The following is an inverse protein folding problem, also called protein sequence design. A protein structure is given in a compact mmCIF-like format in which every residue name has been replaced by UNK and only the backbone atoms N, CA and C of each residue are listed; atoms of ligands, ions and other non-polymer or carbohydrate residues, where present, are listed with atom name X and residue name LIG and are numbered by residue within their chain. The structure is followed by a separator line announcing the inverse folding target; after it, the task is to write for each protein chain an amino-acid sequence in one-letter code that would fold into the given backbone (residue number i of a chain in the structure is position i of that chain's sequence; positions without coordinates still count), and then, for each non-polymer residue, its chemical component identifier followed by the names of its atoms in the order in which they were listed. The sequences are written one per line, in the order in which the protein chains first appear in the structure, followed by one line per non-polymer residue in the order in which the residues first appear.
data_IF_773836436341
#
_entry.id   IF_773836436341
#
_cell.length_a   1.000
_cell.length_b   1.000
_cell.length_c   1.000
_cell.angle_alpha   90.00
_cell.angle_beta   90.00
_cell.angle_gamma   90.00
#
_symmetry.space_group_name_H-M   'P 1'
#
loop_
_entity.id
_entity.type
_entity.pdbx_description
1 polymer ?
#
# COMPACT_ATOMS: atom_id res chain seq x y z
N UNK A 1 5.33 20.45 14.75
CA UNK A 1 3.49 20.47 14.27
C UNK A 1 3.12 19.51 15.57
N UNK A 2 1.67 20.17 15.68
CA UNK A 2 1.31 19.45 17.21
C UNK A 2 -0.22 19.89 17.08
N UNK A 3 -1.24 18.63 17.84
CA UNK A 3 -2.58 18.91 18.07
C UNK A 3 -2.67 19.89 18.85
N UNK A 4 -3.46 20.57 18.46
CA UNK A 4 -4.28 21.72 19.11
C UNK A 4 -5.06 21.14 19.64
N UNK A 5 -6.32 21.32 20.84
CA UNK A 5 -7.67 21.32 21.16
C UNK A 5 -7.96 22.37 21.61
N UNK A 6 -9.18 23.36 20.75
CA UNK A 6 -9.68 24.28 21.01
C UNK A 6 -10.88 23.90 22.32
N UNK A 7 -11.55 24.92 23.09
CA UNK A 7 -12.39 24.90 24.21
C UNK A 7 -13.65 24.33 23.91
N UNK A 8 -14.12 23.91 22.49
CA UNK A 8 -14.84 23.35 21.89
C UNK A 8 -14.77 21.81 21.61
N UNK A 9 -13.75 21.33 22.00
CA UNK A 9 -13.17 19.94 22.22
C UNK A 9 -12.62 19.61 20.22
N UNK A 10 -12.21 20.64 19.48
CA UNK A 10 -12.46 19.99 18.46
C UNK A 10 -11.04 19.90 18.31
N UNK A 11 -10.38 19.12 17.74
CA UNK A 11 -8.96 19.50 17.68
C UNK A 11 -8.63 19.23 15.95
N UNK A 12 -7.38 20.28 15.92
CA UNK A 12 -6.28 20.45 15.11
C UNK A 12 -5.20 20.28 15.17
N UNK A 13 -4.50 20.14 13.84
CA UNK A 13 -2.96 19.51 13.71
C UNK A 13 -2.28 21.17 13.45
N UNK A 14 -1.56 21.45 13.81
CA UNK A 14 -0.97 22.67 13.94
C UNK A 14 0.69 22.92 13.38
N UNK A 15 1.06 23.38 12.18
CA UNK A 15 1.78 23.56 12.16
C UNK A 15 3.10 24.86 12.54
N UNK A 16 3.33 25.05 14.02
CA UNK A 16 3.92 26.10 14.81
C UNK A 16 5.32 26.51 14.49
N UNK A 17 5.46 27.99 13.92
CA UNK A 17 6.26 28.36 13.69
C UNK A 17 6.82 29.49 14.70
N UNK A 18 8.10 29.96 15.31
CA UNK A 18 8.21 30.49 16.50
C UNK A 18 9.83 31.41 16.39
N UNK A 19 9.56 32.84 16.19
CA UNK A 19 11.00 33.34 16.24
C UNK A 19 11.00 34.80 17.12
N UNK A 20 11.93 34.88 17.84
CA UNK A 20 12.79 36.05 18.25
C UNK A 20 12.62 37.19 17.73
N UNK A 21 11.86 38.21 18.28
CA UNK A 21 11.48 39.81 18.14
C UNK A 21 12.42 40.45 18.46
N UNK A 22 12.94 41.25 18.41
CA UNK A 22 14.32 42.07 19.05
C UNK A 22 13.97 43.38 18.40
N UNK A 23 14.01 44.44 19.06
CA UNK A 23 13.86 46.03 18.79
C UNK A 23 15.22 46.58 17.83
N UNK A 24 15.31 47.45 17.39
CA UNK A 24 15.85 48.08 16.69
C UNK A 24 17.73 48.05 17.13
N UNK A 25 17.34 48.33 18.64
CA UNK A 25 18.70 48.53 19.34
C UNK A 25 19.18 46.82 20.14
N UNK A 26 18.69 45.92 19.27
CA UNK A 26 19.27 44.26 19.47
C UNK A 26 18.18 43.89 21.11
N UNK A 27 17.72 44.44 21.75
CA UNK A 27 17.21 44.25 22.60
C UNK A 27 16.17 43.08 22.58
N UNK A 28 16.20 42.03 23.18
CA UNK A 28 14.86 40.94 22.75
C UNK A 28 13.81 41.45 23.50
N UNK A 29 12.60 41.87 22.36
CA UNK A 29 11.57 42.09 22.83
C UNK A 29 10.10 41.17 23.09
N UNK A 30 10.56 39.90 22.78
CA UNK A 30 9.78 38.81 23.07
C UNK A 30 9.86 37.78 21.35
N UNK A 31 8.76 36.96 21.55
CA UNK A 31 8.55 35.95 20.61
C UNK A 31 7.37 36.00 19.69
N UNK A 32 7.71 36.10 18.30
CA UNK A 32 6.62 35.91 17.39
C UNK A 32 6.08 34.84 16.86
N UNK A 33 4.82 34.18 17.28
CA UNK A 33 4.57 32.80 17.08
C UNK A 33 3.54 33.07 15.61
N UNK A 34 3.78 31.91 14.92
CA UNK A 34 2.38 31.78 13.78
C UNK A 34 2.85 30.72 13.56
N UNK A 35 1.06 30.40 13.38
CA UNK A 35 1.01 28.59 12.94
C UNK A 35 -0.40 28.79 11.79
N UNK A 36 0.32 27.61 11.07
CA UNK A 36 -0.97 27.31 10.03
C UNK A 36 -1.28 25.89 10.26
N UNK A 37 -2.68 26.25 9.94
CA UNK A 37 -3.62 24.94 10.15
C UNK A 37 -3.22 24.04 8.93
N UNK A 38 -2.89 22.52 9.34
CA UNK A 38 -2.42 21.59 8.39
C UNK A 38 -3.42 20.44 8.86
N UNK A 39 -4.52 20.44 9.36
CA UNK A 39 -5.37 19.06 9.61
C UNK A 39 -5.81 18.28 8.48
N UNK A 40 -6.41 19.26 7.53
CA UNK A 40 -6.69 18.42 6.07
C UNK A 40 -5.81 17.69 5.62
N UNK A 41 -4.35 18.39 5.54
CA UNK A 41 -3.68 18.08 4.51
C UNK A 41 -2.86 16.74 5.33
N UNK A 42 -3.03 16.49 7.02
CA UNK A 42 -2.59 15.36 7.07
C UNK A 42 -3.78 14.16 7.11
N UNK A 43 -4.82 14.78 7.18
CA UNK A 43 -5.73 13.64 6.72
C UNK A 43 -5.73 13.15 5.46
N UNK A 44 -5.56 14.09 4.85
CA UNK A 44 -5.14 13.60 3.34
C UNK A 44 -3.91 12.38 3.44
N UNK A 45 -3.25 13.37 3.77
CA UNK A 45 -2.13 12.03 3.82
C UNK A 45 -2.20 10.87 4.58
N UNK A 46 -2.84 10.98 5.80
CA UNK A 46 -3.13 9.85 6.55
C UNK A 46 -3.69 8.61 5.81
N UNK A 47 -4.57 9.55 5.09
CA UNK A 47 -5.82 8.53 4.26
C UNK A 47 -4.81 7.84 2.93
N UNK A 48 -4.18 8.36 2.40
CA UNK A 48 -3.57 8.06 0.94
C UNK A 48 -2.28 7.09 1.33
N UNK A 49 -1.89 7.22 2.25
CA UNK A 49 -1.10 6.63 3.17
C UNK A 49 -1.85 4.76 4.05
N UNK A 50 -2.80 5.53 4.41
CA UNK A 50 -3.68 4.07 4.84
C UNK A 50 -4.03 3.54 3.58
N UNK A 51 -4.80 4.19 2.62
CA UNK A 51 -5.14 3.50 1.36
C UNK A 51 -3.93 2.81 0.58
N UNK A 52 -3.11 3.34 0.66
CA UNK A 52 -1.84 2.73 -0.40
C UNK A 52 -0.89 1.24 0.63
N UNK A 53 -1.09 1.39 1.69
CA UNK A 53 -0.74 0.04 2.90
C UNK A 53 -1.85 -0.68 3.03
N UNK A 54 -3.00 -0.77 2.83
CA UNK A 54 -4.12 -1.69 2.59
C UNK A 54 -4.38 -2.47 1.68
N UNK A 55 -3.87 -1.28 -0.06
CA UNK A 55 -3.64 -2.10 -1.29
C UNK A 55 -2.60 -2.96 -1.15
N UNK A 56 -1.41 -2.21 -0.57
CA UNK A 56 0.12 -3.63 -0.81
C UNK A 56 -0.50 -4.68 0.22
N UNK A 57 -1.05 -4.71 1.24
CA UNK A 57 -1.29 -5.64 2.06
C UNK A 57 -2.27 -6.60 1.14
N UNK A 58 -3.53 -6.40 0.46
CA UNK A 58 -4.15 -6.88 -0.26
C UNK A 58 -3.60 -7.40 -1.32
N UNK A 59 -2.68 -7.19 -2.36
CA UNK A 59 -2.20 -7.43 -3.30
C UNK A 59 -1.23 -8.78 -2.59
N UNK A 60 -0.60 -8.16 -1.53
CA UNK A 60 0.71 -9.33 -1.10
C UNK A 60 -0.25 -10.70 -0.33
N UNK A 61 -1.37 -10.34 -0.31
CA UNK A 61 -2.78 -12.11 0.44
C UNK A 61 -3.05 -12.11 -0.71
N UNK A 62 -3.50 -11.52 -1.35
CA UNK A 62 -4.00 -12.83 -2.36
C UNK A 62 -2.99 -13.62 -3.37
N UNK A 63 -1.93 -12.37 -3.71
CA UNK A 63 -0.86 -13.21 -4.51
C UNK A 63 -0.48 -14.31 -3.56
N UNK A 64 0.17 -14.50 -2.17
CA UNK A 64 0.39 -15.65 -1.52
C UNK A 64 -0.98 -16.43 -1.67
N UNK A 65 -2.37 -16.26 -1.75
CA UNK A 65 -2.98 -17.43 -1.56
C UNK A 65 -3.28 -17.67 -2.71
N UNK A 66 -2.99 -17.18 -3.96
CA UNK A 66 -3.04 -17.59 -5.39
C UNK A 66 -2.26 -18.71 -5.60
N UNK A 67 -1.03 -18.41 -5.06
CA UNK A 67 0.18 -19.58 -5.69
C UNK A 67 -0.13 -20.57 -5.28
N UNK A 68 -0.52 -21.06 -4.29
CA UNK A 68 -0.99 -22.45 -3.43
C UNK A 68 -1.85 -23.46 -4.27
N UNK A 69 -3.20 -22.83 -5.25
CA UNK A 69 -3.90 -23.47 -5.55
C UNK A 69 -3.09 -23.41 -7.56
N UNK A 70 -2.56 -22.35 -7.86
CA UNK A 70 -1.79 -22.67 -8.88
C UNK A 70 -0.66 -23.58 -8.75
N UNK A 71 -0.13 -23.38 -8.41
CA UNK A 71 1.33 -24.77 -7.90
C UNK A 71 0.41 -25.94 -7.76
N UNK A 72 -0.80 -26.61 -7.14
CA UNK A 72 -1.44 -27.55 -7.38
C UNK A 72 -1.82 -27.73 -8.72
N UNK A 73 -2.36 -26.80 -9.47
CA UNK A 73 -3.12 -26.99 -10.83
C UNK A 73 -1.62 -27.48 -11.65
N UNK A 74 -0.65 -26.38 -11.94
CA UNK A 74 0.64 -26.78 -12.79
C UNK A 74 1.18 -28.50 -12.26
N UNK A 75 1.44 -28.43 -10.61
CA UNK A 75 1.76 -29.91 -10.53
C UNK A 75 1.15 -31.21 -11.17
N UNK A 76 -0.22 -31.18 -10.97
CA UNK A 76 -1.16 -32.30 -11.15
C UNK A 76 -1.32 -32.24 -12.75
N UNK A 77 -1.44 -31.15 -13.76
CA UNK A 77 -1.59 -30.50 -14.85
C UNK A 77 0.35 -31.76 -15.68
N UNK A 78 0.81 -30.89 -14.85
CA UNK A 78 2.28 -32.17 -15.11
C UNK A 78 2.27 -33.50 -14.69
N UNK A 79 1.88 -34.13 -13.72
CA UNK A 79 1.57 -35.51 -13.28
C UNK A 79 0.68 -35.85 -14.62
N UNK A 80 -0.21 -35.51 -14.63
CA UNK A 80 -1.08 -35.79 -16.30
C UNK A 80 -0.84 -36.14 -17.52
N UNK A 81 0.37 -35.02 -18.15
CA UNK A 81 0.77 -34.74 -18.96
C UNK A 81 1.92 -36.03 -19.12
N UNK A 82 2.49 -36.83 -17.86
CA UNK A 82 3.51 -38.12 -17.93
C UNK A 82 2.80 -39.47 -17.96
N UNK A 83 1.17 -39.41 -18.38
CA UNK A 83 0.18 -40.32 -18.22
C UNK A 83 -0.06 -40.83 -18.98
N UNK A 84 -0.65 -41.66 -19.67
CA UNK A 84 -1.39 -42.52 -21.18
C UNK A 84 -2.50 -41.57 -21.66
N UNK A 85 -2.04 -40.10 -22.15
CA UNK A 85 -3.21 -39.61 -22.84
C UNK A 85 -3.78 -39.60 -24.49
N UNK A 86 -4.99 -39.47 -24.71
CA UNK A 86 -4.93 -38.95 -26.43
C UNK A 86 -4.38 -37.72 -26.57
N UNK A 87 -4.41 -38.01 -27.87
CA UNK A 87 -3.69 -36.41 -28.72
C UNK A 87 -4.57 -35.22 -27.55
N UNK A 88 -5.70 -35.34 -28.17
CA UNK A 88 -6.65 -34.35 -27.63
C UNK A 88 -6.74 -34.14 -26.26
N UNK A 89 -6.59 -35.10 -25.48
CA UNK A 89 -6.29 -34.58 -24.14
C UNK A 89 -4.67 -33.90 -23.69
N UNK A 90 -4.36 -34.28 -24.27
CA UNK A 90 -2.68 -33.82 -24.15
C UNK A 90 -2.53 -32.12 -24.55
N UNK A 91 -3.28 -31.96 -25.74
CA UNK A 91 -3.43 -30.81 -26.33
C UNK A 91 -4.17 -30.00 -25.29
N UNK A 92 -4.92 -30.43 -24.05
CA UNK A 92 -5.94 -29.88 -23.34
C UNK A 92 -4.62 -29.40 -22.20
N UNK A 93 -4.12 -30.59 -21.67
CA UNK A 93 -3.45 -30.41 -20.46
C UNK A 93 -2.17 -29.58 -20.75
N UNK A 94 -1.47 -29.68 -22.00
CA UNK A 94 -0.88 -28.23 -22.26
C UNK A 94 -0.97 -27.61 -22.31
N UNK A 95 -2.54 -26.76 -22.39
CA UNK A 95 -2.95 -25.51 -22.41
C UNK A 95 -3.01 -25.31 -21.47
N UNK A 96 -3.61 -26.05 -20.59
CA UNK A 96 -3.98 -25.88 -19.11
C UNK A 96 -2.96 -25.61 -18.27
N UNK A 97 -1.62 -26.40 -18.24
CA UNK A 97 -0.14 -26.40 -17.72
C UNK A 97 0.35 -24.74 -18.44
N UNK A 98 0.14 -24.34 -19.02
CA UNK A 98 0.66 -23.13 -19.89
C UNK A 98 0.11 -21.89 -19.71
N UNK A 99 -1.23 -21.91 -19.31
CA UNK A 99 -2.00 -20.74 -18.47
C UNK A 99 -2.09 -20.79 -16.97
N UNK A 100 -2.13 -21.63 -16.54
CA UNK A 100 -1.47 -21.55 -14.95
C UNK A 100 -0.17 -21.04 -14.49
N UNK A 101 1.06 -21.69 -15.41
CA UNK A 101 2.08 -20.89 -15.15
C UNK A 101 2.00 -19.34 -15.47
N UNK A 102 1.55 -19.11 -16.55
CA UNK A 102 0.86 -17.82 -17.10
C UNK A 102 1.08 -17.07 -16.23
N UNK A 103 -0.19 -17.58 -15.60
CA UNK A 103 -1.52 -16.85 -14.51
C UNK A 103 -0.55 -16.45 -13.47
N UNK A 104 0.29 -17.60 -12.95
CA UNK A 104 1.36 -17.78 -11.57
C UNK A 104 2.40 -16.49 -11.38
N UNK A 105 2.71 -16.25 -13.15
CA UNK A 105 3.79 -15.21 -13.15
C UNK A 105 3.50 -13.79 -13.08
N UNK A 106 1.93 -13.69 -13.70
CA UNK A 106 1.46 -12.53 -13.60
C UNK A 106 0.86 -12.11 -12.50
N UNK A 107 0.71 -13.18 -11.25
CA UNK A 107 0.49 -12.55 -9.68
C UNK A 107 1.94 -12.64 -9.40
N UNK A 108 3.33 -12.89 -9.72
CA UNK A 108 4.29 -12.99 -9.10
C UNK A 108 4.77 -10.94 -9.56
N UNK A 109 4.71 -10.82 -10.85
CA UNK A 109 4.94 -9.42 -11.44
C UNK A 109 3.75 -8.04 -10.61
N UNK A 110 3.30 -8.75 -9.85
CA UNK A 110 2.28 -7.85 -9.21
C UNK A 110 2.71 -6.87 -7.77
N UNK A 111 3.37 -7.78 -7.53
CA UNK A 111 4.41 -8.26 -6.32
C UNK A 111 5.22 -6.62 -5.96
#
# INVERSE_FOLDING_TARGET
EQWLEYPDGRKHYFELRKVPFYSKDGRHLGLVGFGRDITERKRHEESLEKASRDKTTFISTISHELRTPLNGIVGLSRMLLDSQLTEEQRKHMQTINVSAITLGNIFNDII
#
